data_IF_021325913500
#
_entry.id   IF_021325913500
#
_cell.length_a   1.000
_cell.length_b   1.000
_cell.length_c   1.000
_cell.angle_alpha   90.00
_cell.angle_beta   90.00
_cell.angle_gamma   90.00
#
_symmetry.space_group_name_H-M   'P 1'
#
loop_
_entity.id
_entity.type
_entity.pdbx_description
1 polymer ?
#
# COMPACT_ATOMS: atom_id res chain seq x y z
N UNK A 1 49.96 -56.29 14.95
CA UNK A 1 51.60 -55.93 14.96
C UNK A 1 52.09 -55.24 13.48
N UNK A 2 52.86 -54.60 13.50
CA UNK A 2 53.75 -54.14 12.76
C UNK A 2 53.32 -54.25 11.03
N UNK A 3 53.19 -52.21 10.89
CA UNK A 3 53.90 -51.67 9.37
C UNK A 3 54.84 -52.06 9.03
N UNK A 4 54.39 -51.42 7.24
CA UNK A 4 55.19 -50.76 6.56
C UNK A 4 55.07 -49.98 5.54
N UNK A 5 55.36 -48.83 5.66
CA UNK A 5 55.61 -47.92 4.89
C UNK A 5 56.92 -47.86 3.43
N UNK A 6 56.52 -47.72 2.07
CA UNK A 6 57.69 -47.44 1.50
C UNK A 6 57.31 -46.91 0.06
N UNK A 7 56.94 -45.30 -0.02
CA UNK A 7 56.87 -45.54 -1.95
C UNK A 7 58.23 -44.66 -1.94
N UNK A 8 58.89 -44.90 -3.15
CA UNK A 8 58.38 -43.88 -4.23
C UNK A 8 58.80 -43.78 -5.75
N UNK A 9 58.55 -42.92 -6.61
CA UNK A 9 58.19 -42.58 -8.05
C UNK A 9 59.46 -43.05 -8.46
N UNK A 10 59.89 -42.27 -10.35
CA UNK A 10 58.95 -41.79 -11.15
C UNK A 10 59.12 -41.75 -12.49
N UNK A 11 58.10 -41.52 -12.91
CA UNK A 11 58.84 -40.85 -14.33
C UNK A 11 57.54 -39.83 -15.48
N UNK A 12 57.80 -38.87 -15.78
CA UNK A 12 57.35 -37.59 -16.12
C UNK A 12 57.71 -37.56 -17.54
N UNK A 13 56.48 -37.04 -18.86
CA UNK A 13 56.84 -36.15 -19.85
C UNK A 13 55.67 -35.40 -20.10
N UNK A 14 55.63 -34.19 -19.98
CA UNK A 14 55.90 -32.45 -20.87
C UNK A 14 55.21 -33.24 -22.19
N UNK A 15 54.07 -31.75 -22.41
CA UNK A 15 54.56 -30.15 -22.70
C UNK A 15 52.74 -30.01 -22.96
N UNK A 16 52.13 -29.17 -22.44
CA UNK A 16 52.24 -27.29 -22.94
C UNK A 16 51.13 -26.95 -22.45
N UNK A 17 51.28 -25.99 -21.63
CA UNK A 17 51.30 -24.77 -21.79
C UNK A 17 50.41 -23.96 -22.68
N UNK A 18 49.50 -23.06 -23.08
CA UNK A 18 48.91 -21.91 -21.78
C UNK A 18 47.63 -21.51 -22.06
N UNK A 19 47.29 -20.64 -21.28
CA UNK A 19 46.67 -19.36 -21.31
C UNK A 19 45.38 -19.22 -21.99
N UNK A 20 44.41 -18.63 -21.56
CA UNK A 20 43.56 -17.52 -20.56
C UNK A 20 42.11 -17.60 -20.39
N UNK A 21 42.13 -17.38 -19.04
CA UNK A 21 40.61 -17.04 -18.12
C UNK A 21 39.34 -17.41 -19.04
N UNK A 22 38.35 -18.14 -17.76
CA UNK A 22 37.57 -16.59 -16.47
C UNK A 22 36.62 -16.42 -18.12
N UNK A 23 34.67 -17.15 -17.20
CA UNK A 23 34.47 -16.33 -16.22
C UNK A 23 33.55 -17.43 -15.97
N UNK A 24 33.26 -17.98 -14.95
CA UNK A 24 31.89 -18.10 -13.84
C UNK A 24 30.78 -18.14 -14.86
N UNK A 25 30.48 -19.55 -15.44
CA UNK A 25 29.04 -19.91 -15.84
C UNK A 25 28.20 -20.47 -14.44
N UNK A 26 28.04 -19.18 -13.35
CA UNK A 26 26.83 -19.11 -12.88
C UNK A 26 25.47 -20.01 -13.28
N UNK A 27 25.60 -20.80 -12.79
CA UNK A 27 24.75 -22.27 -12.29
C UNK A 27 23.43 -21.39 -12.12
N UNK A 28 22.67 -20.60 -12.79
CA UNK A 28 21.01 -20.28 -12.62
C UNK A 28 19.99 -21.21 -12.62
N UNK A 29 20.55 -22.06 -11.63
CA UNK A 29 19.53 -23.47 -11.16
C UNK A 29 18.32 -23.08 -11.08
N UNK A 30 17.35 -23.66 -11.87
CA UNK A 30 15.79 -23.26 -11.40
C UNK A 30 15.71 -23.05 -9.94
N UNK A 31 15.00 -21.83 -9.66
CA UNK A 31 13.99 -21.64 -8.38
C UNK A 31 12.52 -21.19 -9.08
N UNK A 32 11.88 -22.28 -9.62
CA UNK A 32 10.44 -22.60 -10.20
C UNK A 32 10.31 -22.08 -8.67
N UNK A 33 9.98 -21.25 -8.19
CA UNK A 33 9.38 -21.41 -6.66
C UNK A 33 8.28 -21.83 -6.46
N UNK A 34 8.68 -22.63 -5.55
CA UNK A 34 6.91 -24.07 -5.74
C UNK A 34 5.90 -23.21 -5.40
N UNK A 35 5.32 -23.10 -6.20
CA UNK A 35 3.99 -22.56 -6.46
C UNK A 35 2.88 -22.86 -4.77
N UNK A 36 3.22 -21.92 -4.38
CA UNK A 36 2.36 -22.20 -3.11
C UNK A 36 1.00 -22.45 -3.42
N UNK A 37 0.57 -23.87 -2.66
CA UNK A 37 -0.65 -24.39 -3.50
C UNK A 37 -1.90 -23.31 -2.33
N UNK A 38 -2.36 -22.61 -3.29
CA UNK A 38 -3.23 -21.57 -2.90
C UNK A 38 -4.59 -22.79 -2.54
N UNK A 39 -4.50 -23.20 -0.82
CA UNK A 39 -5.91 -24.11 -0.62
C UNK A 39 -6.55 -23.45 0.28
N UNK A 40 -7.69 -23.54 0.02
CA UNK A 40 -8.58 -22.56 1.32
C UNK A 40 -8.70 -23.03 2.49
N UNK A 41 -8.59 -22.81 3.75
CA UNK A 41 -8.75 -23.18 5.10
C UNK A 41 -10.30 -24.24 4.80
N UNK A 42 -10.09 -24.52 6.40
CA UNK A 42 -11.10 -25.56 6.21
C UNK A 42 -12.86 -25.01 5.98
N UNK A 43 -12.64 -23.72 6.35
CA UNK A 43 -14.21 -23.07 5.85
C UNK A 43 -14.27 -22.65 4.56
N UNK A 44 -13.41 -22.57 3.60
CA UNK A 44 -13.34 -22.46 2.29
C UNK A 44 -13.14 -20.90 1.85
N UNK A 45 -12.29 -20.50 2.91
CA UNK A 45 -11.89 -18.76 3.18
C UNK A 45 -10.11 -18.65 2.83
N UNK A 46 -10.00 -17.63 2.48
CA UNK A 46 -8.16 -17.12 2.13
C UNK A 46 -8.18 -15.32 2.58
N UNK A 47 -7.32 -15.32 3.30
CA UNK A 47 -7.20 -14.30 3.03
C UNK A 47 -6.68 -13.10 2.19
N UNK A 48 -6.68 -11.86 1.80
CA UNK A 48 -6.49 -11.10 0.98
C UNK A 48 -4.88 -11.39 0.66
N UNK A 49 -4.15 -10.70 1.72
CA UNK A 49 -2.62 -10.77 1.41
C UNK A 49 -1.87 -11.89 0.81
N UNK A 50 -1.90 -13.27 1.49
CA UNK A 50 -2.06 -14.85 0.77
C UNK A 50 -2.18 -14.57 -0.28
N UNK A 51 -3.77 -13.87 -0.95
CA UNK A 51 -4.11 -13.80 -2.48
C UNK A 51 -2.99 -12.82 -3.71
N UNK A 52 -2.77 -12.08 -2.62
CA UNK A 52 -1.86 -11.05 -3.45
C UNK A 52 -0.14 -11.63 -3.65
N UNK A 53 0.42 -11.89 -2.33
CA UNK A 53 1.72 -12.97 -2.39
C UNK A 53 1.38 -14.24 -3.67
N UNK A 54 0.29 -14.99 -3.78
CA UNK A 54 0.20 -16.20 -4.44
C UNK A 54 0.31 -16.03 -6.15
N UNK A 55 -0.52 -14.96 -6.20
CA UNK A 55 -0.30 -14.33 -7.76
C UNK A 55 0.37 -13.23 -7.94
N UNK A 56 1.29 -12.90 -6.81
CA UNK A 56 2.73 -11.96 -7.30
C UNK A 56 2.09 -10.95 -8.17
N UNK A 57 0.67 -10.23 -7.91
CA UNK A 57 0.05 -9.34 -9.03
C UNK A 57 -0.94 -8.68 -7.97
N UNK A 58 -1.29 -7.11 -8.51
CA UNK A 58 -2.26 -6.31 -7.47
C UNK A 58 -3.50 -6.86 -7.82
N UNK A 59 -4.57 -6.77 -7.39
CA UNK A 59 -6.22 -6.72 -7.58
C UNK A 59 -6.17 -5.23 -8.78
N UNK A 60 -6.96 -6.35 -9.46
CA UNK A 60 -7.66 -5.47 -10.93
C UNK A 60 -8.37 -4.32 -10.40
N UNK A 61 -8.85 -3.18 -10.78
CA UNK A 61 -9.74 -2.17 -10.57
C UNK A 61 -11.16 -2.77 -10.41
N UNK A 62 -11.70 -3.86 -11.40
CA UNK A 62 -12.94 -4.29 -11.16
C UNK A 62 -12.81 -5.13 -9.61
N UNK A 63 -11.65 -5.67 -9.44
CA UNK A 63 -11.96 -6.36 -8.29
C UNK A 63 -11.88 -5.37 -7.04
N UNK A 64 -11.42 -4.25 -7.01
CA UNK A 64 -11.03 -2.88 -5.73
C UNK A 64 -12.49 -2.58 -6.03
N UNK A 65 -13.17 -2.62 -7.04
CA UNK A 65 -14.53 -2.42 -6.94
C UNK A 65 -15.79 -3.51 -6.13
N UNK A 66 -15.48 -4.63 -6.61
CA UNK A 66 -15.99 -5.29 -5.78
C UNK A 66 -15.30 -5.68 -4.22
N UNK A 67 -14.60 -5.26 -3.97
CA UNK A 67 -13.46 -5.20 -2.26
C UNK A 67 -14.71 -4.21 -1.74
N UNK A 68 -14.21 -2.87 -1.93
CA UNK A 68 -14.91 -1.78 -1.81
C UNK A 68 -16.43 -1.89 -1.15
N UNK A 69 -17.26 -2.56 -2.26
CA UNK A 69 -18.84 -2.80 -2.17
C UNK A 69 -19.21 -3.82 -1.00
N UNK A 70 -18.62 -4.73 -0.89
CA UNK A 70 -18.66 -6.08 -0.02
C UNK A 70 -17.98 -5.82 1.11
N UNK A 71 -16.94 -5.14 1.45
CA UNK A 71 -16.32 -4.39 2.65
C UNK A 71 -17.34 -3.08 3.31
N UNK A 72 -18.13 -2.75 2.42
CA UNK A 72 -18.64 -1.43 2.92
C UNK A 72 -20.04 -1.93 3.35
N UNK A 73 -20.35 -3.01 2.36
CA UNK A 73 -21.69 -4.44 2.68
C UNK A 73 -21.98 -4.46 4.59
N UNK A 74 -20.35 -5.03 4.53
CA UNK A 74 -20.35 -6.13 5.68
C UNK A 74 -20.07 -5.29 6.81
N UNK A 75 -19.55 -4.54 6.91
CA UNK A 75 -20.00 -3.46 7.49
C UNK A 75 -20.94 -2.81 8.47
N UNK A 76 -21.80 -2.85 7.05
CA UNK A 76 -22.97 -1.32 7.43
C UNK A 76 -23.98 -2.72 7.76
N UNK A 77 -23.79 -3.97 7.54
CA UNK A 77 -24.89 -5.21 7.92
C UNK A 77 -24.13 -5.32 9.81
N UNK A 78 -23.43 -4.92 10.16
CA UNK A 78 -22.85 -4.91 11.90
C UNK A 78 -24.34 -4.57 12.57
N UNK A 79 -24.78 -5.46 12.89
CA UNK A 79 -26.32 -4.94 13.94
C UNK A 79 -25.44 -3.99 15.36
N UNK A 80 -24.21 -3.92 15.69
CA UNK A 80 -23.69 -3.30 17.16
C UNK A 80 -23.63 -1.81 16.30
N UNK A 81 -23.80 -1.09 15.39
CA UNK A 81 -22.77 -0.16 15.07
C UNK A 81 -21.44 0.06 15.36
N UNK A 82 -20.61 -1.16 15.52
CA UNK A 82 -19.33 -1.51 15.67
C UNK A 82 -18.32 -1.53 14.84
N UNK A 83 -17.48 -0.65 14.46
CA UNK A 83 -16.92 -0.81 13.10
C UNK A 83 -15.20 -0.85 13.67
N UNK A 84 -14.39 -1.56 12.54
CA UNK A 84 -13.38 -2.25 12.78
C UNK A 84 -12.48 -1.33 11.85
N UNK A 85 -11.29 -0.89 12.72
CA UNK A 85 -10.09 -0.51 11.42
C UNK A 85 -9.52 -1.31 11.02
N UNK A 86 -9.41 -1.83 9.71
CA UNK A 86 -8.32 -2.35 8.56
C UNK A 86 -7.12 -1.53 8.42
N UNK A 87 -6.05 -2.47 9.61
CA UNK A 87 -4.84 -2.29 9.25
C UNK A 87 -3.94 -2.81 8.35
N UNK A 88 -4.42 -3.99 8.19
CA UNK A 88 -3.37 -4.92 7.12
C UNK A 88 -4.64 -5.72 6.40
N UNK A 89 -3.91 -6.24 5.16
CA UNK A 89 -4.93 -7.06 3.86
C UNK A 89 -5.00 -8.38 4.60
N UNK A 90 -4.27 -8.92 5.47
CA UNK A 90 -4.17 -10.24 6.46
C UNK A 90 -5.34 -10.49 7.29
N UNK A 91 -6.29 -8.96 7.24
CA UNK A 91 -7.49 -9.26 8.18
C UNK A 91 -8.59 -8.98 6.97
N UNK A 92 -8.65 -9.29 5.85
CA UNK A 92 -9.51 -8.90 4.95
C UNK A 92 -9.60 -10.49 4.79
N UNK A 93 -10.74 -11.27 4.56
CA UNK A 93 -11.08 -12.84 4.69
C UNK A 93 -11.79 -12.64 3.75
N UNK A 94 -11.59 -13.48 2.05
CA UNK A 94 -12.89 -13.52 1.48
C UNK A 94 -13.02 -15.11 1.29
N UNK A 95 -14.36 -15.44 1.16
CA UNK A 95 -14.93 -16.69 0.70
C UNK A 95 -15.48 -17.37 -0.20
N UNK A 96 -15.28 -18.59 -0.57
CA UNK A 96 -15.34 -19.14 -1.88
C UNK A 96 -16.71 -18.33 -2.49
N UNK A 97 -17.49 -18.44 -1.59
CA UNK A 97 -18.92 -18.36 -2.21
C UNK A 97 -19.23 -16.09 -2.50
N UNK A 98 -17.64 -15.67 -2.23
CA UNK A 98 -17.68 -13.94 -2.86
C UNK A 98 -18.23 -13.24 -1.43
N UNK A 99 -18.57 -13.88 -0.13
CA UNK A 99 -18.87 -12.76 1.07
C UNK A 99 -17.32 -12.56 1.79
N UNK A 100 -17.27 -11.78 1.91
CA UNK A 100 -15.89 -10.44 2.89
C UNK A 100 -16.51 -10.51 4.38
N UNK A 101 -15.66 -10.46 4.76
CA UNK A 101 -15.52 -10.27 6.53
C UNK A 101 -14.40 -9.86 6.83
N UNK A 102 -14.06 -9.15 7.81
CA UNK A 102 -12.66 -9.05 8.63
C UNK A 102 -12.79 -9.30 9.80
N UNK A 103 -11.43 -10.12 10.00
CA UNK A 103 -11.35 -11.34 10.90
C UNK A 103 -10.68 -10.59 12.31
N UNK A 104 -10.80 -10.50 13.64
CA UNK A 104 -9.87 -10.03 14.28
C UNK A 104 -8.80 -10.94 14.59
N UNK A 105 -7.18 -10.24 14.36
CA UNK A 105 -5.90 -10.66 14.70
C UNK A 105 -5.98 -11.06 16.46
N UNK A 106 -6.07 -12.18 16.82
CA UNK A 106 -6.14 -12.79 18.06
C UNK A 106 -5.35 -12.37 18.65
N UNK A 107 -5.35 -11.08 19.38
CA UNK A 107 -3.89 -10.21 19.82
C UNK A 107 -4.05 -9.18 19.81
N UNK A 108 -4.42 -8.40 18.96
CA UNK A 108 -4.78 -6.90 18.79
C UNK A 108 -5.99 -6.41 19.23
N UNK A 109 -6.34 -5.76 20.49
CA UNK A 109 -7.62 -5.20 20.97
C UNK A 109 -8.26 -4.42 19.48
N UNK A 110 -9.13 -4.93 18.80
CA UNK A 110 -9.88 -4.43 18.16
C UNK A 110 -10.24 -2.93 18.28
N UNK A 111 -9.62 -1.95 18.23
CA UNK A 111 -10.23 -0.58 18.34
C UNK A 111 -11.54 -0.21 17.52
N UNK A 112 -12.64 -0.34 18.52
CA UNK A 112 -13.75 0.01 18.08
C UNK A 112 -13.55 1.71 17.63
N UNK A 113 -13.78 1.61 16.34
CA UNK A 113 -13.42 3.09 15.16
C UNK A 113 -14.60 3.54 14.87
N UNK A 114 -14.74 4.63 14.90
CA UNK A 114 -16.12 5.60 14.25
C UNK A 114 -16.02 4.85 12.82
N UNK A 115 -17.59 5.52 12.18
CA UNK A 115 -17.49 5.08 10.30
C UNK A 115 -16.28 5.94 9.85
N UNK A 116 -16.39 6.95 9.66
CA UNK A 116 -15.15 7.82 9.21
C UNK A 116 -13.69 7.02 8.82
N UNK A 117 -13.48 6.97 10.17
CA UNK A 117 -12.10 6.13 10.20
C UNK A 117 -11.96 4.14 10.02
N UNK A 118 -13.26 3.82 9.99
CA UNK A 118 -13.53 2.54 9.00
C UNK A 118 -13.44 2.58 8.01
N UNK A 119 -14.45 4.09 7.00
CA UNK A 119 -14.12 3.95 5.67
C UNK A 119 -12.68 4.72 5.51
N UNK A 120 -12.06 5.17 6.32
CA UNK A 120 -10.37 5.66 5.68
C UNK A 120 -9.65 4.26 5.35
N UNK A 121 -9.83 3.43 6.21
CA UNK A 121 -9.13 2.44 6.52
C UNK A 121 -9.41 1.43 5.62
N UNK A 122 -10.71 1.01 4.58
CA UNK A 122 -11.23 0.65 4.06
C UNK A 122 -10.12 1.10 2.33
N UNK A 123 -10.49 2.64 2.34
CA UNK A 123 -10.06 3.28 1.23
C UNK A 123 -8.03 3.07 1.34
N UNK A 124 -7.59 3.04 1.93
CA UNK A 124 -6.00 2.64 2.39
C UNK A 124 -6.03 1.35 1.87
N UNK A 125 -6.68 0.11 2.26
CA UNK A 125 -6.74 -1.20 2.07
C UNK A 125 -6.70 -1.30 0.81
N UNK A 126 -7.74 -0.89 -0.27
CA UNK A 126 -7.94 -1.18 -1.25
C UNK A 126 -6.63 -0.44 -2.15
N UNK A 127 -6.69 0.46 -1.67
CA UNK A 127 -5.13 1.33 -2.56
C UNK A 127 -3.81 0.18 -2.80
N UNK A 128 -3.64 0.04 -0.90
CA UNK A 128 -2.78 -0.83 -0.81
C UNK A 128 -2.39 -2.02 -1.72
N UNK A 129 -3.87 -2.69 -2.12
CA UNK A 129 -4.07 -3.85 -2.70
C UNK A 129 -3.97 -3.83 -4.27
N UNK A 130 -4.64 -2.27 -4.49
CA UNK A 130 -3.88 -2.15 -6.12
C UNK A 130 -2.70 -1.72 -6.39
N UNK A 131 -1.56 -1.17 -5.14
CA UNK A 131 -0.28 -0.72 -5.27
C UNK A 131 0.67 -1.71 -4.75
N UNK A 132 0.10 -2.92 -4.88
CA UNK A 132 0.90 -4.46 -4.17
C UNK A 132 2.00 -4.86 -5.66
N UNK A 133 2.66 -4.78 -5.08
CA UNK A 133 4.19 -5.19 -6.18
C UNK A 133 4.66 -4.39 -7.12
N UNK A 134 4.51 -2.84 -7.21
CA UNK A 134 4.52 -1.34 -7.23
C UNK A 134 5.94 -0.89 -7.10
N UNK A 135 6.96 -0.35 -7.63
CA UNK A 135 7.77 -0.05 -7.46
C UNK A 135 7.68 1.57 -7.06
N UNK A 136 8.68 1.98 -6.35
CA UNK A 136 8.50 3.58 -5.88
C UNK A 136 9.02 4.63 -6.99
N UNK A 137 8.00 4.93 -7.85
CA UNK A 137 7.83 6.06 -8.74
C UNK A 137 6.80 5.41 -9.96
N UNK A 138 6.57 4.47 -10.10
CA UNK A 138 5.65 3.60 -10.88
C UNK A 138 4.16 4.01 -10.57
N UNK A 139 2.98 4.94 -11.10
CA UNK A 139 2.06 5.72 -10.48
C UNK A 139 1.34 4.50 -11.61
N UNK A 140 -0.04 3.88 -11.12
CA UNK A 140 -1.21 3.03 -11.61
C UNK A 140 -2.01 4.43 -12.06
N UNK A 141 -2.04 4.45 -13.26
CA UNK A 141 -3.22 5.05 -13.64
C UNK A 141 -4.72 4.06 -13.50
N UNK A 142 -5.44 4.59 -12.48
CA UNK A 142 -6.81 4.07 -12.27
C UNK A 142 -8.09 4.83 -12.90
N UNK A 143 -9.09 4.20 -13.63
CA UNK A 143 -10.65 4.52 -13.56
C UNK A 143 -10.56 6.08 -12.82
N UNK A 144 -10.97 6.60 -13.43
CA UNK A 144 -11.23 8.12 -12.81
C UNK A 144 -12.70 8.03 -11.55
N UNK A 145 -14.03 7.40 -12.19
CA UNK A 145 -14.29 7.19 -11.32
C UNK A 145 -13.75 6.30 -9.64
N UNK A 146 -12.83 5.24 -9.81
CA UNK A 146 -12.23 4.30 -8.79
C UNK A 146 -11.50 5.20 -7.96
N UNK A 147 -10.45 6.08 -8.74
CA UNK A 147 -9.52 6.98 -8.33
C UNK A 147 -10.34 8.07 -7.16
N UNK A 148 -11.46 9.25 -7.59
CA UNK A 148 -12.25 9.52 -7.06
C UNK A 148 -13.28 8.97 -5.59
N UNK A 149 -13.61 7.69 -5.76
CA UNK A 149 -13.87 6.95 -4.63
C UNK A 149 -12.77 7.02 -3.56
N UNK A 150 -11.20 6.30 -3.70
CA UNK A 150 -10.13 6.15 -3.52
C UNK A 150 -10.42 7.47 -2.33
N UNK A 151 -10.00 8.18 -3.24
CA UNK A 151 -9.49 9.75 -2.58
C UNK A 151 -10.84 10.38 -2.01
N UNK A 152 -11.89 9.94 -2.21
CA UNK A 152 -13.17 10.68 -0.95
C UNK A 152 -12.84 9.30 0.39
N UNK A 153 -12.70 8.09 0.11
CA UNK A 153 -12.48 7.37 1.56
C UNK A 153 -11.33 7.72 2.32
N UNK A 154 -10.33 8.16 1.56
CA UNK A 154 -9.05 8.26 2.18
C UNK A 154 -9.18 9.87 2.90
N UNK A 155 -10.05 10.83 2.45
CA UNK A 155 -9.66 12.31 2.97
C UNK A 155 -11.09 12.38 3.81
N UNK A 156 -11.30 11.30 4.49
CA UNK A 156 -12.58 11.70 5.08
C UNK A 156 -12.15 11.75 6.94
N UNK A 157 -11.08 10.93 7.18
CA UNK A 157 -10.28 11.24 8.71
C UNK A 157 -9.73 12.70 8.78
N UNK A 158 -8.96 13.36 7.57
CA UNK A 158 -8.62 14.47 7.83
C UNK A 158 -9.59 15.53 8.18
N UNK A 159 -10.98 15.65 8.43
CA UNK A 159 -12.04 16.83 8.66
C UNK A 159 -12.46 16.74 10.30
N UNK A 160 -11.78 15.42 10.76
CA UNK A 160 -11.84 15.34 12.56
C UNK A 160 -10.82 15.63 13.32
N UNK A 161 -9.85 16.07 12.30
CA UNK A 161 -8.68 16.31 13.41
C UNK A 161 -8.10 17.94 13.12
N UNK A 162 -9.10 18.78 12.40
CA UNK A 162 -8.30 19.84 11.47
C UNK A 162 -9.26 21.31 11.50
N UNK A 163 -9.05 21.44 13.33
CA UNK A 163 -9.66 22.92 13.89
C UNK A 163 -8.58 22.95 15.07
N UNK A 164 -7.24 22.29 15.00
CA UNK A 164 -5.90 22.91 15.51
C UNK A 164 -5.12 22.68 14.86
N UNK A 165 -4.98 24.21 14.72
CA UNK A 165 -3.24 24.69 14.34
C UNK A 165 -2.73 24.12 13.82
N UNK A 166 -2.29 24.55 12.46
CA UNK A 166 -1.30 24.83 11.83
C UNK A 166 -1.37 26.01 10.72
N UNK A 167 -1.82 26.86 11.55
CA UNK A 167 -1.35 28.58 10.38
C UNK A 167 -0.17 29.33 11.51
N UNK A 168 0.94 28.36 10.63
CA UNK A 168 2.30 29.29 10.90
C UNK A 168 2.62 31.09 10.81
N UNK A 169 2.10 31.58 11.54
CA UNK A 169 1.96 32.87 11.82
C UNK A 169 3.75 33.25 11.14
N UNK A 170 4.15 33.27 9.94
CA UNK A 170 5.28 33.78 9.46
C UNK A 170 5.28 35.45 9.93
N UNK A 171 5.44 35.49 11.41
CA UNK A 171 6.01 37.22 11.36
C UNK A 171 7.16 37.19 11.49
N UNK A 172 7.92 37.30 10.15
CA UNK A 172 9.55 37.91 10.69
C UNK A 172 9.43 39.19 10.30
N UNK A 173 9.16 40.05 11.45
CA UNK A 173 9.35 41.47 11.37
C UNK A 173 10.67 41.88 11.99
N UNK A 174 12.09 41.72 10.72
CA UNK A 174 12.71 42.54 11.37
C UNK A 174 13.19 43.40 9.68
N UNK A 175 13.06 44.81 10.75
CA UNK A 175 14.50 45.43 10.37
C UNK A 175 14.17 46.51 8.80
N UNK A 176 13.23 47.93 9.37
CA UNK A 176 14.34 49.20 9.24
C UNK A 176 14.66 49.57 7.13
N UNK A 177 14.43 50.71 6.86
CA UNK A 177 15.17 51.89 6.47
C UNK A 177 16.37 51.66 5.18
N UNK A 178 15.56 51.66 3.84
CA UNK A 178 16.06 53.59 3.94
C UNK A 178 15.29 54.36 2.20
N UNK A 179 15.04 55.33 2.36
CA UNK A 179 14.65 55.86 1.44
C UNK A 179 15.04 55.67 0.15
N UNK A 180 13.98 56.15 -0.96
CA UNK A 180 14.61 56.19 -2.55
C UNK A 180 12.82 56.33 -3.23
N UNK A 181 12.56 57.49 -3.41
CA UNK A 181 12.17 57.71 -4.97
C UNK A 181 11.02 58.01 -5.38
N UNK A 182 10.00 58.46 -5.41
CA UNK A 182 9.01 58.85 -6.51
C UNK A 182 8.53 58.05 -7.17
N UNK A 183 7.91 56.90 -7.22
CA UNK A 183 6.95 56.75 -8.59
C UNK A 183 6.02 56.09 -8.95
N UNK A 184 4.90 57.06 -9.05
CA UNK A 184 3.14 56.74 -9.29
C UNK A 184 3.22 55.29 -9.89
N UNK A 185 1.72 54.88 -9.41
CA UNK A 185 0.63 54.24 -9.96
C UNK A 185 0.74 52.71 -10.07
N UNK A 186 0.25 51.90 -9.51
CA UNK A 186 -0.68 50.84 -9.83
C UNK A 186 -0.76 50.11 -9.04
N UNK A 187 -2.17 49.72 -8.52
CA UNK A 187 -2.22 48.40 -7.49
C UNK A 187 -3.23 47.66 -8.21
N UNK A 188 -2.39 46.67 -8.61
CA UNK A 188 -2.82 45.56 -9.13
C UNK A 188 -3.03 44.06 -7.89
N UNK A 189 -4.06 44.52 -7.15
CA UNK A 189 -4.37 43.49 -6.37
C UNK A 189 -4.71 42.30 -7.31
N UNK A 190 -4.08 41.67 -7.26
CA UNK A 190 -4.77 39.96 -7.69
C UNK A 190 -5.85 39.05 -6.78
N UNK A 191 -6.90 38.84 -6.51
CA UNK A 191 -7.63 38.52 -6.02
C UNK A 191 -6.75 37.33 -5.53
N UNK A 192 -7.04 36.99 -4.57
CA UNK A 192 -6.49 35.28 -3.91
C UNK A 192 -8.28 34.47 -4.22
N UNK A 193 -7.71 33.75 -5.00
CA UNK A 193 -8.73 32.72 -5.26
C UNK A 193 -8.66 32.05 -3.93
N UNK A 194 -9.13 31.63 -2.72
CA UNK A 194 -9.05 31.03 -2.22
C UNK A 194 -10.45 30.52 -3.08
N UNK A 195 -10.69 29.57 -3.92
CA UNK A 195 -11.34 28.68 -3.81
C UNK A 195 -11.42 27.60 -3.21
N UNK A 196 -12.31 27.46 -2.00
CA UNK A 196 -12.78 26.77 -0.86
C UNK A 196 -14.04 26.43 -1.99
N UNK A 197 -13.61 25.16 -2.64
CA UNK A 197 -15.08 24.54 -2.74
C UNK A 197 -14.47 22.81 -2.40
N UNK A 198 -14.02 22.64 -1.19
CA UNK A 198 -13.98 21.08 -0.63
C UNK A 198 -15.24 21.04 -0.41
N UNK A 199 -16.19 20.49 -1.39
CA UNK A 199 -17.67 20.07 -1.31
C UNK A 199 -17.35 19.27 -0.09
N UNK A 200 -18.00 19.29 1.06
CA UNK A 200 -17.96 18.50 2.29
C UNK A 200 -18.65 17.46 2.04
N UNK A 201 -18.24 16.80 1.45
CA UNK A 201 -18.85 15.51 1.35
C UNK A 201 -18.36 14.35 2.18
N UNK A 202 -19.37 14.40 3.06
CA UNK A 202 -18.62 13.66 4.04
C UNK A 202 -19.08 11.64 3.80
N UNK A 203 -18.23 11.21 3.45
CA UNK A 203 -18.24 9.66 2.95
C UNK A 203 -18.43 8.81 4.19
N UNK A 204 -19.64 8.51 3.86
CA UNK A 204 -20.42 7.38 4.81
C UNK A 204 -19.88 5.82 4.00
N UNK A 205 -20.46 4.93 5.00
CA UNK A 205 -20.59 3.51 4.60
C UNK A 205 -21.80 3.16 3.15
N UNK A 206 -22.92 4.09 3.80
CA UNK A 206 -23.91 4.39 2.76
C UNK A 206 -22.78 4.99 1.29
N UNK A 207 -22.60 6.04 1.51
CA UNK A 207 -21.95 7.02 0.31
C UNK A 207 -21.18 5.76 -0.12
N UNK A 208 -20.06 5.38 -0.01
CA UNK A 208 -19.27 4.16 -0.70
C UNK A 208 -20.53 2.69 -1.48
N UNK A 209 -22.15 2.74 -1.07
CA UNK A 209 -22.85 1.66 -1.47
C UNK A 209 -23.38 2.14 -2.79
N UNK A 210 -23.33 3.34 -2.85
CA UNK A 210 -24.44 4.31 -3.61
C UNK A 210 -23.25 4.28 -5.58
#
# INVERSE_FOLDING_TARGET
>A
MSNSKKSPGPDCNQKKAAILKESQAVNKKEDASARSKCKLDSHGCLNLQDILLMFDSPVSQERAWALCYQIAKSLSCSTENKFYEISELSQIILHKDGDIWLENLAGSKQSLVSEEKAVFSLGMAVFKALDFGSNAGEEIALLPDLEALITLMTNCNRVCEGDAEERLQETDDEGIERDSGDTDAEDYMMPKTAESYADNATCTLKTVLQ
#
